data_IF_049506444569
#
_entry.id   IF_049506444569
#
_cell.length_a   1.000
_cell.length_b   1.000
_cell.length_c   1.000
_cell.angle_alpha   90.00
_cell.angle_beta   90.00
_cell.angle_gamma   90.00
#
_symmetry.space_group_name_H-M   'P 1'
#
loop_
_entity.id
_entity.type
_entity.pdbx_description
1 polymer ?
#
# COMPACT_ATOMS: atom_id res chain seq x y z
N UNK A 1 4.12 -6.37 -13.57
CA UNK A 1 5.06 -7.45 -13.43
C UNK A 1 4.62 -7.91 -12.02
N UNK A 2 3.73 -9.23 -12.04
CA UNK A 2 3.83 -9.75 -10.67
C UNK A 2 5.13 -10.91 -10.79
N UNK A 3 5.01 -10.34 -9.25
CA UNK A 3 6.30 -11.42 -8.61
C UNK A 3 5.51 -12.18 -7.26
N UNK A 4 5.95 -12.97 -7.27
CA UNK A 4 5.33 -14.33 -6.58
C UNK A 4 6.37 -15.62 -6.22
N UNK A 5 5.99 -15.66 -4.55
CA UNK A 5 7.21 -16.47 -4.13
C UNK A 5 6.48 -17.35 -3.31
N UNK A 6 6.89 -18.81 -2.68
CA UNK A 6 5.76 -19.15 -2.19
C UNK A 6 4.65 -18.75 -0.82
N UNK A 7 5.17 -17.92 -0.64
CA UNK A 7 4.35 -17.28 0.61
C UNK A 7 3.82 -15.73 0.47
N UNK A 8 4.23 -15.22 -0.82
CA UNK A 8 4.14 -13.67 -1.07
C UNK A 8 3.78 -13.69 -2.29
N UNK A 9 2.64 -12.25 -2.80
CA UNK A 9 2.83 -11.99 -4.09
C UNK A 9 2.61 -10.13 -4.29
N UNK A 10 2.85 -9.97 -5.31
CA UNK A 10 2.60 -8.63 -5.48
C UNK A 10 1.46 -8.57 -6.50
N UNK A 11 0.82 -7.49 -6.17
CA UNK A 11 -0.34 -6.98 -7.04
C UNK A 11 -0.57 -5.28 -6.51
N UNK A 12 -1.55 -4.79 -7.89
CA UNK A 12 -1.38 -3.44 -7.13
C UNK A 12 -2.66 -3.10 -6.49
N UNK A 13 -2.15 -1.95 -5.98
CA UNK A 13 -3.21 -1.77 -4.82
C UNK A 13 -4.89 -1.07 -5.32
N UNK A 14 -5.13 -1.48 -4.50
CA UNK A 14 -7.01 -1.31 -4.60
C UNK A 14 -7.68 -0.79 -3.78
N UNK A 15 -8.74 -0.02 -4.02
CA UNK A 15 -9.46 0.45 -3.13
C UNK A 15 -9.91 0.02 -2.17
N UNK A 16 -10.10 -1.68 -1.94
CA UNK A 16 -10.63 -2.46 -0.83
C UNK A 16 -9.35 -2.85 0.56
N UNK A 17 -8.15 -2.14 -0.06
CA UNK A 17 -7.15 -2.38 0.38
C UNK A 17 -6.98 -1.10 1.67
N UNK A 18 -7.90 -0.55 1.71
CA UNK A 18 -7.80 1.32 2.67
C UNK A 18 -7.30 0.79 4.54
N UNK A 19 -8.00 -0.58 4.70
CA UNK A 19 -7.58 -0.86 6.24
C UNK A 19 -6.29 -1.35 6.18
N UNK A 20 -6.14 -2.06 5.37
CA UNK A 20 -4.42 -2.26 5.51
C UNK A 20 -3.15 -1.18 5.14
N UNK A 21 -3.54 -0.03 4.23
CA UNK A 21 -2.91 1.17 3.73
C UNK A 21 -3.06 1.90 5.44
N UNK A 22 -3.89 1.90 6.12
CA UNK A 22 -3.90 2.54 7.24
C UNK A 22 -3.70 2.16 8.39
N UNK A 23 -3.71 0.83 8.55
CA UNK A 23 -2.19 0.02 9.44
C UNK A 23 -1.09 0.18 9.26
N UNK A 24 -0.54 0.30 7.87
CA UNK A 24 0.54 0.26 7.42
C UNK A 24 1.40 1.57 7.56
N UNK A 25 0.44 2.76 7.02
CA UNK A 25 0.87 4.21 6.80
C UNK A 25 0.33 4.98 8.43
N UNK A 26 -0.63 4.77 8.77
CA UNK A 26 -0.76 5.23 10.46
C UNK A 26 0.07 4.18 11.60
N UNK A 27 0.80 3.39 11.40
CA UNK A 27 2.06 3.07 12.59
C UNK A 27 3.20 3.93 12.08
N UNK A 28 3.30 4.94 13.20
CA UNK A 28 4.25 5.52 13.05
C UNK A 28 6.30 5.31 12.82
N UNK A 29 5.70 4.19 13.43
CA UNK A 29 7.31 2.97 13.10
C UNK A 29 7.52 2.91 11.79
N UNK A 30 6.54 2.53 11.03
CA UNK A 30 6.50 2.81 9.24
C UNK A 30 6.68 3.70 8.99
N UNK A 31 5.79 5.03 9.04
CA UNK A 31 6.56 6.03 8.58
C UNK A 31 7.71 7.12 9.26
N UNK A 32 7.86 6.27 10.26
CA UNK A 32 9.24 7.54 11.25
C UNK A 32 10.20 7.91 9.92
N UNK A 33 10.96 6.86 9.14
CA UNK A 33 12.11 7.07 8.06
C UNK A 33 11.01 7.64 6.78
N UNK A 34 10.34 7.84 5.74
CA UNK A 34 9.24 7.44 5.01
C UNK A 34 8.70 8.68 4.68
N UNK A 35 8.09 9.03 5.77
CA UNK A 35 6.89 10.39 5.89
C UNK A 35 7.98 11.33 6.76
N UNK A 36 7.54 12.47 5.71
CA UNK A 36 8.21 14.01 6.92
C UNK A 36 7.32 14.52 8.02
N UNK A 37 5.62 14.12 7.74
CA UNK A 37 4.93 14.13 8.91
C UNK A 37 5.01 12.94 10.12
N UNK A 38 5.62 12.42 10.30
CA UNK A 38 5.58 11.60 11.62
C UNK A 38 5.03 10.04 11.39
N UNK A 39 4.15 10.48 11.41
CA UNK A 39 2.43 9.20 11.32
C UNK A 39 1.41 10.25 9.66
N UNK A 40 0.97 8.84 9.40
CA UNK A 40 -0.25 9.56 8.44
C UNK A 40 -1.27 9.08 9.46
N UNK A 41 -2.19 10.56 9.00
CA UNK A 41 -3.66 10.51 9.30
C UNK A 41 -4.44 8.87 8.63
N UNK A 42 -5.55 8.86 8.95
CA UNK A 42 -6.30 7.78 8.12
C UNK A 42 -6.76 8.37 6.94
N UNK A 43 -6.75 9.97 6.82
CA UNK A 43 -7.33 10.99 5.74
C UNK A 43 -5.92 10.97 4.84
N UNK A 44 -5.08 11.16 5.11
CA UNK A 44 -3.70 11.33 4.49
C UNK A 44 -3.30 9.53 4.27
N UNK A 45 -3.44 8.30 4.37
CA UNK A 45 -3.92 7.07 4.08
C UNK A 45 -4.43 6.97 3.18
N UNK A 46 -5.36 7.62 2.76
CA UNK A 46 -6.34 7.09 1.98
C UNK A 46 -6.30 8.01 1.38
N UNK A 47 -5.73 9.12 1.24
CA UNK A 47 -5.18 10.23 -0.48
C UNK A 47 -4.08 9.44 -0.61
N UNK A 48 -3.13 8.65 0.16
CA UNK A 48 -1.97 8.16 -0.64
C UNK A 48 -2.10 7.04 -1.15
N UNK A 49 -3.36 5.91 -0.72
CA UNK A 49 -3.63 4.94 -1.39
C UNK A 49 -4.32 5.42 -3.07
N UNK A 50 -5.02 5.90 -3.01
CA UNK A 50 -5.68 6.96 -3.84
C UNK A 50 -4.70 7.38 -5.40
N UNK A 51 -3.76 8.19 -4.86
CA UNK A 51 -2.24 8.37 -5.38
C UNK A 51 -1.79 6.99 -6.19
N UNK A 52 -1.37 6.35 -5.00
CA UNK A 52 -1.16 4.69 -5.57
C UNK A 52 -1.28 4.60 -6.55
N UNK A 53 -3.22 4.09 -6.57
CA UNK A 53 -3.80 3.16 -7.87
C UNK A 53 -3.79 4.43 -9.03
N UNK A 54 -4.02 5.95 -9.13
CA UNK A 54 -3.93 6.87 -10.04
C UNK A 54 -2.64 6.24 -10.92
N UNK A 55 -1.79 6.66 -10.21
CA UNK A 55 -0.24 6.24 -10.90
C UNK A 55 0.10 4.96 -11.71
N UNK A 56 -0.39 4.26 -10.79
CA UNK A 56 -0.69 2.67 -11.67
C UNK A 56 -1.22 2.71 -12.25
N UNK A 57 -2.81 3.35 -12.88
CA UNK A 57 -3.41 3.18 -13.72
C UNK A 57 -2.98 4.58 -15.11
N UNK A 58 -2.29 5.59 -14.58
CA UNK A 58 -1.83 6.41 -15.69
C UNK A 58 -0.52 6.15 -16.57
N UNK A 59 0.52 5.69 -15.57
CA UNK A 59 1.48 5.33 -16.08
C UNK A 59 2.49 3.88 -15.88
N UNK A 60 1.73 2.65 -15.89
CA UNK A 60 2.30 1.81 -15.18
C UNK A 60 3.05 1.56 -14.30
N UNK A 61 3.07 2.50 -13.28
CA UNK A 61 4.54 2.92 -12.50
C UNK A 61 3.76 2.29 -11.06
N UNK A 62 5.06 1.97 -10.36
CA UNK A 62 5.19 0.35 -9.20
C UNK A 62 4.45 1.12 -8.23
N UNK A 63 3.47 0.86 -7.72
CA UNK A 63 3.37 0.31 -6.17
C UNK A 63 2.83 -0.49 -5.84
N UNK A 64 2.98 -1.78 -5.62
CA UNK A 64 3.05 -3.21 -5.45
C UNK A 64 2.69 -3.16 -4.04
N UNK A 65 1.30 -3.50 -3.89
CA UNK A 65 1.50 -4.44 -2.46
C UNK A 65 1.56 -5.44 -2.59
N UNK A 66 2.83 -5.77 -0.99
CA UNK A 66 2.64 -7.53 -0.61
C UNK A 66 2.55 -8.04 -0.08
N UNK A 67 1.63 -9.06 -0.96
CA UNK A 67 0.69 -9.94 0.23
C UNK A 67 0.35 -11.27 0.40
N UNK A 68 0.40 -11.76 1.53
CA UNK A 68 0.74 -12.99 2.11
C UNK A 68 -0.47 -13.71 1.61
N UNK A 69 -0.52 -14.87 0.72
CA UNK A 69 -1.21 -15.87 0.25
C UNK A 69 -2.13 -16.06 1.36
N UNK A 70 -1.90 -16.46 2.31
CA UNK A 70 -3.01 -17.49 3.65
C UNK A 70 -3.86 -16.28 4.22
N UNK A 71 -3.63 -14.45 4.22
CA UNK A 71 -4.68 -13.97 4.51
C UNK A 71 -5.53 -13.64 3.65
N UNK A 72 -5.22 -14.03 2.15
CA UNK A 72 -5.98 -12.80 1.06
C UNK A 72 -7.24 -14.24 0.09
N UNK A 73 -8.17 -14.59 1.32
CA UNK A 73 -8.67 -15.53 0.96
C UNK A 73 -10.54 -14.91 0.59
#
# INVERSE_FOLDING_TARGET
MIFETPRLYTRPWQASDIDAAIQLWGDPKVTALISAKGQLSNEDANEKLDEQINIQQQYDLSSWALVLKETDA
#
